data_IF_528304650096
#
_entry.id   IF_528304650096
#
_cell.length_a   1.000
_cell.length_b   1.000
_cell.length_c   1.000
_cell.angle_alpha   90.00
_cell.angle_beta   90.00
_cell.angle_gamma   90.00
#
_symmetry.space_group_name_H-M   'P 1'
#
loop_
_entity.id
_entity.type
_entity.pdbx_description
1 polymer ?
#
# COMPACT_ATOMS: atom_id res chain seq x y z
N UNK A 1 8.32 10.09 20.10
CA UNK A 1 8.78 9.12 19.24
C UNK A 1 7.24 9.07 18.07
N UNK A 2 7.75 9.45 16.95
CA UNK A 2 6.72 8.92 15.91
C UNK A 2 6.34 7.57 15.83
N UNK A 3 4.97 6.99 15.38
CA UNK A 3 4.53 5.68 15.57
C UNK A 3 5.26 5.35 14.77
N UNK A 4 5.74 3.79 15.10
CA UNK A 4 6.16 2.77 14.34
C UNK A 4 5.11 2.17 13.50
N UNK A 5 4.84 1.65 12.02
CA UNK A 5 4.09 0.90 11.34
C UNK A 5 4.58 -0.40 11.42
N UNK A 6 3.69 -1.79 11.40
CA UNK A 6 4.11 -2.71 11.11
C UNK A 6 4.55 -2.89 9.44
N UNK A 7 5.27 -3.20 8.85
CA UNK A 7 5.48 -4.00 7.38
C UNK A 7 6.12 -4.91 7.19
N UNK A 8 5.88 -6.12 7.97
CA UNK A 8 6.44 -7.30 7.54
C UNK A 8 5.92 -8.09 8.70
N UNK A 9 5.63 -9.55 8.73
CA UNK A 9 5.42 -10.39 9.80
C UNK A 9 6.34 -11.30 9.46
N UNK A 10 7.13 -11.93 10.37
CA UNK A 10 7.71 -13.40 9.77
C UNK A 10 7.63 -14.41 10.71
N UNK A 11 7.13 -15.57 10.50
CA UNK A 11 6.62 -16.71 11.58
C UNK A 11 7.42 -17.73 11.23
N UNK A 12 7.98 -17.89 12.65
CA UNK A 12 9.41 -18.76 12.43
C UNK A 12 8.52 -20.30 12.27
N UNK A 13 8.91 -21.44 12.43
CA UNK A 13 8.44 -22.93 12.43
C UNK A 13 8.38 -23.31 13.71
N UNK A 14 9.16 -22.87 14.41
CA UNK A 14 9.10 -23.61 15.48
C UNK A 14 10.12 -22.49 17.53
N UNK A 15 9.99 -21.36 16.59
CA UNK A 15 10.24 -20.08 17.55
C UNK A 15 9.45 -18.63 17.64
N UNK A 16 9.89 -18.13 18.07
CA UNK A 16 9.18 -16.54 18.45
C UNK A 16 9.44 -16.29 17.10
N UNK A 17 8.13 -16.24 16.01
CA UNK A 17 8.38 -14.80 15.31
C UNK A 17 8.75 -13.58 15.57
N UNK A 18 9.04 -12.27 14.49
CA UNK A 18 9.07 -11.01 14.52
C UNK A 18 8.73 -10.27 13.86
N UNK A 19 8.66 -8.81 13.86
CA UNK A 19 7.59 -7.48 13.07
C UNK A 19 8.53 -7.36 13.02
N UNK A 20 8.16 -6.91 11.60
CA UNK A 20 9.26 -5.35 10.81
C UNK A 20 8.52 -4.35 11.21
N UNK A 21 8.81 -3.39 11.76
CA UNK A 21 8.42 -1.92 11.98
C UNK A 21 9.07 -0.75 11.08
N UNK A 22 8.61 0.16 10.64
CA UNK A 22 9.12 1.17 9.89
C UNK A 22 8.62 2.80 10.07
N UNK A 23 9.33 3.58 10.47
CA UNK A 23 8.75 4.86 10.90
C UNK A 23 8.48 5.42 9.28
N UNK A 24 7.79 6.52 9.21
CA UNK A 24 7.17 7.88 8.38
C UNK A 24 8.35 7.88 7.11
N UNK A 25 9.68 8.04 7.51
CA UNK A 25 10.90 8.33 6.23
C UNK A 25 11.10 6.53 5.68
N UNK A 26 11.24 6.03 6.53
CA UNK A 26 11.09 4.82 6.21
C UNK A 26 10.12 3.74 5.00
N UNK A 27 8.71 4.60 5.01
CA UNK A 27 8.13 4.39 4.36
C UNK A 27 7.71 5.01 3.28
N UNK A 28 8.49 5.84 3.43
CA UNK A 28 8.67 7.23 2.13
C UNK A 28 9.95 6.09 0.91
N UNK A 29 10.79 6.26 1.83
CA UNK A 29 12.54 5.43 1.42
C UNK A 29 12.29 4.25 0.44
N UNK A 30 11.52 3.65 1.50
CA UNK A 30 11.68 1.73 0.36
C UNK A 30 10.00 1.66 0.25
N UNK A 31 8.90 3.19 -0.24
CA UNK A 31 8.24 2.83 -0.98
C UNK A 31 7.03 1.44 -0.04
N UNK A 32 7.13 1.20 1.53
CA UNK A 32 6.63 0.02 1.86
C UNK A 32 4.88 0.61 2.25
N UNK A 33 3.89 -0.48 1.83
CA UNK A 33 2.86 -0.55 2.63
C UNK A 33 2.49 -1.55 3.67
N UNK A 34 2.24 -0.54 4.63
CA UNK A 34 1.73 -0.83 5.84
C UNK A 34 0.83 -3.05 5.79
N UNK A 35 1.46 -3.56 6.71
CA UNK A 35 1.05 -5.09 6.79
C UNK A 35 0.04 -5.20 7.24
N UNK A 36 -0.63 -4.13 7.43
CA UNK A 36 -2.59 -4.32 7.42
C UNK A 36 -3.20 -4.03 5.90
N UNK A 37 -2.69 -3.54 5.33
CA UNK A 37 -3.25 -3.32 3.74
C UNK A 37 -2.59 -4.66 2.99
N UNK A 38 -1.87 -5.81 3.58
CA UNK A 38 -1.20 -7.15 2.45
C UNK A 38 -2.56 -7.82 2.37
N UNK A 39 -2.48 -8.47 0.81
CA UNK A 39 -3.47 -9.57 0.46
C UNK A 39 -3.41 -10.89 1.51
N UNK A 40 -4.91 -11.33 1.62
CA UNK A 40 -4.68 -12.03 2.77
C UNK A 40 -3.79 -13.40 2.71
N UNK A 41 -3.26 -13.59 1.36
CA UNK A 41 -2.31 -14.84 1.24
C UNK A 41 -1.05 -14.39 1.08
N UNK A 42 -0.84 -13.57 1.03
CA UNK A 42 0.56 -12.40 1.45
C UNK A 42 1.88 -13.63 2.76
N UNK A 43 2.78 -13.72 2.23
CA UNK A 43 3.59 -14.48 3.11
C UNK A 43 4.02 -13.86 4.24
N UNK A 44 3.67 -12.75 4.60
CA UNK A 44 3.81 -11.54 5.49
C UNK A 44 5.28 -10.90 5.13
N UNK A 45 5.88 -11.07 3.61
CA UNK A 45 7.26 -10.58 3.82
C UNK A 45 6.67 -9.00 3.30
N UNK A 46 7.65 -7.95 3.30
CA UNK A 46 7.83 -6.47 2.53
C UNK A 46 6.83 -6.50 1.13
N UNK A 47 5.88 -5.73 1.00
CA UNK A 47 5.29 -5.31 0.07
C UNK A 47 5.10 -3.74 0.12
N UNK A 48 6.04 -3.26 -1.24
CA UNK A 48 5.66 -2.09 -1.97
C UNK A 48 5.45 -1.15 -2.56
N UNK A 49 4.69 -0.27 -2.90
CA UNK A 49 4.05 0.44 -3.66
C UNK A 49 4.68 0.20 -5.30
N UNK A 50 3.68 -0.08 -6.32
CA UNK A 50 4.17 -0.31 -7.32
C UNK A 50 4.75 1.08 -7.76
N UNK A 51 5.71 1.21 -9.09
CA UNK A 51 5.64 2.38 -9.93
C UNK A 51 5.01 3.09 -10.53
N UNK A 52 3.87 2.99 -10.60
CA UNK A 52 2.87 3.72 -11.33
C UNK A 52 2.17 4.42 -9.94
N UNK A 53 2.31 4.32 -8.61
CA UNK A 53 2.13 5.26 -7.71
C UNK A 53 3.39 6.00 -7.31
N UNK A 54 2.80 7.62 -7.64
CA UNK A 54 4.25 8.72 -8.02
C UNK A 54 4.63 8.59 -6.36
N UNK A 55 6.34 9.16 -6.28
CA UNK A 55 6.92 8.98 -5.12
C UNK A 55 6.09 10.40 -4.07
N UNK A 56 5.45 11.10 -4.26
CA UNK A 56 4.99 12.18 -3.63
C UNK A 56 3.65 11.42 -3.40
N UNK A 57 2.77 10.78 -4.15
CA UNK A 57 1.45 10.33 -3.36
C UNK A 57 2.30 9.33 -2.26
N UNK A 58 3.52 8.37 -2.18
CA UNK A 58 4.19 7.61 -1.62
C UNK A 58 4.27 8.63 0.14
N UNK A 59 4.80 9.65 -0.19
CA UNK A 59 5.57 10.66 0.75
C UNK A 59 4.28 11.24 1.60
N UNK A 60 2.91 11.55 0.86
CA UNK A 60 1.40 11.76 0.81
C UNK A 60 0.59 10.86 1.87
N UNK A 61 1.16 9.20 1.79
CA UNK A 61 0.69 8.09 2.51
C UNK A 61 1.35 7.97 3.93
N UNK A 62 2.49 8.12 3.88
CA UNK A 62 3.21 7.59 4.75
C UNK A 62 3.42 7.81 6.13
N UNK A 63 2.34 9.63 6.81
CA UNK A 63 1.96 10.01 7.29
C UNK A 63 0.56 9.30 7.88
N UNK A 64 -0.12 9.10 7.48
CA UNK A 64 -1.25 8.20 7.77
C UNK A 64 -1.02 6.85 7.97
N UNK A 65 -0.23 5.96 7.93
CA UNK A 65 0.51 4.95 8.65
C UNK A 65 -0.45 3.85 8.29
N UNK A 66 -1.14 3.19 9.09
CA UNK A 66 -2.48 2.19 8.87
C UNK A 66 -3.65 3.25 9.08
N UNK A 67 -3.98 4.30 8.85
CA UNK A 67 -5.31 4.37 8.90
C UNK A 67 -6.71 4.03 7.59
N UNK A 68 -7.78 3.23 8.12
CA UNK A 68 -8.59 2.62 8.03
C UNK A 68 -9.24 3.20 6.37
N UNK A 69 -9.39 4.32 6.15
CA UNK A 69 -9.87 4.90 4.84
C UNK A 69 -8.79 4.63 3.93
N UNK A 70 -7.29 4.16 3.96
CA UNK A 70 -6.43 3.34 2.74
C UNK A 70 -6.82 1.90 2.82
N UNK A 71 -7.42 1.51 3.41
CA UNK A 71 -7.16 -0.07 3.24
C UNK A 71 -8.61 -0.40 1.82
N UNK A 72 -9.25 0.24 1.52
CA UNK A 72 -9.85 -0.31 0.10
C UNK A 72 -9.11 0.31 -0.81
N UNK A 73 -8.79 1.52 -0.80
CA UNK A 73 -8.22 1.95 -2.07
C UNK A 73 -6.92 0.95 -2.35
N UNK A 74 -6.29 1.00 -1.36
CA UNK A 74 -4.31 -0.19 -1.20
C UNK A 74 -4.84 -1.29 -1.87
N UNK A 75 -6.35 -1.67 -1.48
CA UNK A 75 -6.51 -3.48 -1.93
C UNK A 75 -6.60 -3.49 -2.89
N UNK A 76 -7.20 -2.55 -3.75
CA UNK A 76 -7.92 -2.18 -5.48
C UNK A 76 -6.80 -1.77 -5.95
N UNK A 77 -5.68 -0.90 -5.35
CA UNK A 77 -4.86 -1.13 -6.20
C UNK A 77 -3.80 -2.18 -6.73
N UNK A 78 -3.84 -2.96 -5.26
CA UNK A 78 -2.61 -4.40 -5.64
C UNK A 78 -3.29 -4.98 -6.38
N UNK A 79 -4.75 -5.53 -6.61
CA UNK A 79 -5.77 -6.06 -7.42
C UNK A 79 -5.51 -5.65 -8.55
N UNK A 80 -5.29 -4.70 -8.96
CA UNK A 80 -5.44 -3.69 -10.60
C UNK A 80 -4.03 -4.48 -11.00
N UNK A 81 -2.93 -4.11 -10.33
CA UNK A 81 -1.52 -4.13 -10.68
C UNK A 81 -1.33 -5.65 -10.55
N UNK A 82 -2.00 -6.43 -9.80
CA UNK A 82 -1.47 -7.67 -9.87
C UNK A 82 -2.21 -8.44 -11.48
N UNK A 83 -3.44 -8.06 -11.61
CA UNK A 83 -3.93 -8.08 -13.03
C UNK A 83 -3.16 -7.60 -14.40
N UNK A 84 -2.22 -6.38 -14.22
CA UNK A 84 -1.33 -5.87 -15.34
C UNK A 84 -0.54 -6.89 -15.46
N UNK A 85 0.25 -7.64 -14.85
CA UNK A 85 1.00 -8.72 -14.92
C UNK A 85 0.70 -10.14 -15.08
N UNK A 86 -1.01 -10.61 -15.41
CA UNK A 86 -1.29 -11.76 -15.85
C UNK A 86 -1.24 -11.69 -17.19
N UNK A 87 -0.32 -13.10 -17.61
CA UNK A 87 -0.01 -13.41 -18.70
C UNK A 87 -0.86 -14.11 -19.58
N UNK A 88 -2.37 -14.91 -19.19
CA UNK A 88 -3.43 -14.63 -20.11
C UNK A 88 -4.26 -14.30 -20.75
N UNK A 89 -3.96 -12.68 -20.34
CA UNK A 89 -5.18 -11.82 -20.89
C UNK A 89 -4.34 -11.64 -21.98
N UNK A 90 -5.53 -11.52 -23.05
CA UNK A 90 -5.29 -10.81 -24.39
C UNK A 90 -4.75 -8.83 -24.09
N UNK A 91 -4.35 -8.29 -25.33
CA UNK A 91 -3.73 -7.41 -25.19
C UNK A 91 -5.22 -6.23 -24.68
N UNK A 92 -6.40 -5.89 -25.42
CA UNK A 92 -7.30 -5.42 -24.75
C UNK A 92 -7.44 -5.57 -23.33
N UNK A 93 -7.51 -6.24 -22.59
CA UNK A 93 -7.91 -7.07 -21.41
C UNK A 93 -6.41 -6.15 -20.35
N UNK A 94 -5.43 -6.26 -21.04
CA UNK A 94 -4.01 -5.65 -20.56
C UNK A 94 -4.01 -4.25 -20.31
N UNK A 95 -5.06 -3.84 -21.81
CA UNK A 95 -4.78 -2.52 -21.65
C UNK A 95 -5.80 -1.84 -20.53
N UNK A 96 -7.25 -2.53 -20.05
CA UNK A 96 -7.91 -2.30 -19.42
C UNK A 96 -7.74 -2.35 -18.15
N UNK A 97 -6.72 -3.44 -17.70
CA UNK A 97 -5.97 -3.17 -16.90
C UNK A 97 -4.96 -2.52 -16.32
N UNK A 98 -4.38 -1.70 -17.00
CA UNK A 98 -3.55 -0.52 -16.94
C UNK A 98 -4.43 0.67 -16.89
N UNK A 99 -5.37 0.50 -17.00
CA UNK A 99 -6.21 1.83 -16.88
C UNK A 99 -6.93 1.21 -15.17
N UNK A 100 -7.36 0.30 -15.46
CA UNK A 100 -7.93 0.06 -13.69
C UNK A 100 -6.70 0.80 -12.75
N UNK A 101 -5.33 0.25 -13.07
CA UNK A 101 -4.36 0.21 -11.92
C UNK A 101 -3.64 2.32 -12.07
N UNK A 102 -4.52 2.86 -13.19
CA UNK A 102 -4.33 4.12 -13.32
C UNK A 102 -5.62 4.99 -12.20
N UNK A 103 -6.76 4.22 -12.75
CA UNK A 103 -8.14 4.70 -12.02
C UNK A 103 -7.56 4.62 -10.59
N UNK A 104 -7.18 3.25 -10.03
CA UNK A 104 -6.45 3.25 -8.71
C UNK A 104 -5.92 4.05 -8.23
N UNK A 105 -4.90 4.11 -8.61
CA UNK A 105 -3.78 5.37 -8.16
C UNK A 105 -4.40 7.02 -8.11
N UNK A 106 -5.37 7.09 -8.90
CA UNK A 106 -6.38 8.76 -8.54
C UNK A 106 -7.26 8.31 -7.61
N UNK A 107 -8.03 6.88 -7.08
CA UNK A 107 -8.56 6.92 -5.91
C UNK A 107 -7.54 6.98 -4.68
N UNK A 108 -6.59 6.16 -5.01
CA UNK A 108 -5.80 6.38 -3.80
C UNK A 108 -5.16 7.76 -3.21
N UNK A 109 -4.58 9.00 -4.26
CA UNK A 109 -4.32 10.06 -4.10
C UNK A 109 -5.94 10.67 -3.29
N UNK A 110 -7.04 10.20 -3.68
CA UNK A 110 -7.92 11.42 -3.04
C UNK A 110 -8.44 10.64 -1.66
N UNK A 111 -7.92 9.26 -1.48
CA UNK A 111 -8.09 9.19 -0.16
C UNK A 111 -6.83 9.44 0.55
N UNK A 112 -5.76 9.87 0.10
CA UNK A 112 -4.51 10.37 1.11
C UNK A 112 -4.93 11.92 1.12
N UNK A 113 -5.89 12.92 0.28
CA UNK A 113 -6.27 14.05 0.80
C UNK A 113 -7.26 14.30 1.90
N UNK A 114 -8.07 12.95 1.90
CA UNK A 114 -9.25 13.00 2.94
C UNK A 114 -9.02 12.93 4.10
N UNK A 115 -7.69 12.09 4.46
CA UNK A 115 -7.37 11.48 5.30
C UNK A 115 -6.34 12.45 5.83
N UNK A 116 -5.67 13.39 5.19
CA UNK A 116 -4.75 14.58 5.82
C UNK A 116 -5.88 15.60 6.51
N UNK A 117 -6.77 15.91 5.76
CA UNK A 117 -8.18 16.64 6.50
C UNK A 117 -8.67 16.22 7.86
N UNK A 118 -8.98 14.80 7.74
CA UNK A 118 -9.74 14.20 9.12
C UNK A 118 -8.51 14.53 9.80
N UNK A 119 -6.90 14.19 10.03
CA UNK A 119 -6.24 14.21 11.03
C UNK A 119 -5.87 15.80 11.18
N UNK A 120 -6.03 16.50 10.62
CA UNK A 120 -5.65 17.60 10.86
C UNK A 120 -7.05 18.54 11.44
N UNK A 121 -7.89 17.74 11.81
CA UNK A 121 -9.37 18.60 12.36
C UNK A 121 -9.52 18.02 13.67
N UNK A 122 -8.65 16.67 13.98
CA UNK A 122 -8.62 16.27 15.21
C UNK A 122 -7.46 16.65 16.25
N UNK A 123 -6.47 18.12 15.86
CA UNK A 123 -5.39 18.31 16.38
C UNK A 123 -6.09 19.97 16.70
#
# INVERSE_FOLDING_TARGET
MPPLVVVAVHHAGSGGGWTHRACASCLIRERLIPFTFHPLRHDGARLTYPEIVPGELVAMLAPLGESPVLAAPVGRLLAAVARTKDRTLDADQLHAAHDEARAAVARLREAARRGRGTAREAR
#
